data_IF_062306841415
#
_entry.id   IF_062306841415
#
_cell.length_a   1.000
_cell.length_b   1.000
_cell.length_c   1.000
_cell.angle_alpha   90.00
_cell.angle_beta   90.00
_cell.angle_gamma   90.00
#
_symmetry.space_group_name_H-M   'P 1'
#
loop_
_entity.id
_entity.type
_entity.pdbx_description
1 polymer ?
#
# COMPACT_ATOMS: atom_id res chain seq x y z
N UNK A 1 -32.63 -19.43 -41.86
CA UNK A 1 -33.18 -20.04 -40.28
C UNK A 1 -32.01 -19.12 -39.35
N UNK A 2 -32.45 -18.35 -38.88
CA UNK A 2 -30.78 -17.63 -37.88
C UNK A 2 -30.75 -18.47 -36.52
N UNK A 3 -30.21 -19.36 -36.22
CA UNK A 3 -30.01 -19.89 -35.32
C UNK A 3 -29.54 -18.77 -34.00
N UNK A 4 -31.11 -18.48 -33.37
CA UNK A 4 -30.81 -17.58 -31.79
C UNK A 4 -30.09 -18.48 -31.05
N UNK A 5 -28.42 -17.86 -30.93
CA UNK A 5 -27.48 -18.50 -30.04
C UNK A 5 -28.07 -17.93 -28.55
N UNK A 6 -28.98 -19.07 -28.02
CA UNK A 6 -29.36 -18.76 -26.38
C UNK A 6 -28.10 -19.42 -25.82
N UNK A 7 -27.48 -18.15 -25.06
CA UNK A 7 -26.65 -17.90 -24.47
C UNK A 7 -27.04 -19.13 -22.66
N UNK A 8 -25.85 -19.97 -22.73
CA UNK A 8 -26.64 -20.68 -21.21
C UNK A 8 -26.44 -19.91 -20.16
N UNK A 9 -27.18 -19.93 -18.41
CA UNK A 9 -26.86 -19.05 -17.75
C UNK A 9 -25.25 -19.07 -17.23
N UNK A 10 -24.58 -17.96 -16.99
CA UNK A 10 -23.67 -18.14 -16.61
C UNK A 10 -23.80 -17.70 -15.38
N UNK A 11 -22.95 -18.25 -14.49
CA UNK A 11 -22.34 -17.77 -13.08
C UNK A 11 -20.95 -17.81 -12.94
N UNK A 12 -21.31 -16.17 -11.80
CA UNK A 12 -20.07 -15.40 -11.86
C UNK A 12 -18.74 -16.36 -10.97
N UNK A 13 -18.06 -16.21 -10.92
CA UNK A 13 -16.79 -16.96 -9.96
C UNK A 13 -16.15 -16.40 -9.43
N UNK A 14 -15.67 -15.06 -9.85
CA UNK A 14 -14.59 -14.19 -9.21
C UNK A 14 -15.21 -13.14 -9.52
N UNK A 15 -14.65 -11.57 -9.39
CA UNK A 15 -14.68 -10.62 -9.64
C UNK A 15 -12.84 -10.34 -9.38
N UNK A 16 -12.46 -9.91 -11.12
CA UNK A 16 -10.73 -9.82 -11.27
C UNK A 16 -10.81 -8.26 -11.57
N UNK A 17 -9.79 -7.61 -11.01
CA UNK A 17 -9.53 -6.24 -11.28
C UNK A 17 -8.18 -6.08 -12.05
N UNK A 18 -7.79 -5.10 -13.10
CA UNK A 18 -7.01 -5.17 -14.16
C UNK A 18 -5.31 -4.12 -13.23
N UNK A 19 -4.58 -4.71 -13.22
CA UNK A 19 -3.48 -4.02 -13.15
C UNK A 19 -2.06 -4.42 -13.86
N UNK A 20 -1.22 -3.22 -13.32
CA UNK A 20 -0.13 -3.07 -14.38
C UNK A 20 1.53 -3.66 -13.51
N UNK A 21 2.57 -4.77 -14.48
CA UNK A 21 3.56 -4.74 -13.90
C UNK A 21 4.88 -3.61 -13.72
N UNK A 22 4.79 -3.30 -12.30
CA UNK A 22 5.98 -2.27 -12.05
C UNK A 22 7.36 -2.80 -12.60
N UNK A 23 7.45 -4.58 -12.73
CA UNK A 23 8.35 -4.75 -13.32
C UNK A 23 8.55 -4.74 -14.73
N UNK A 24 7.84 -5.39 -15.25
CA UNK A 24 7.42 -5.59 -16.90
C UNK A 24 6.54 -4.82 -17.80
N UNK A 25 5.95 -4.03 -16.85
CA UNK A 25 4.91 -3.31 -17.99
C UNK A 25 3.81 -4.14 -18.23
N UNK A 26 3.90 -5.31 -17.82
CA UNK A 26 3.00 -6.41 -18.71
C UNK A 26 1.27 -6.22 -17.73
N UNK A 27 0.28 -6.42 -18.57
CA UNK A 27 -1.17 -6.06 -18.17
C UNK A 27 -1.44 -7.50 -17.21
N UNK A 28 -1.90 -7.78 -16.02
CA UNK A 28 -1.91 -8.98 -15.55
C UNK A 28 -3.49 -8.14 -14.47
N UNK A 29 -4.64 -9.80 -14.48
CA UNK A 29 -5.61 -9.44 -13.74
C UNK A 29 -5.21 -10.16 -12.23
N UNK A 30 -5.83 -9.51 -11.28
CA UNK A 30 -6.06 -9.87 -9.71
C UNK A 30 -7.51 -9.86 -8.98
N UNK A 31 -7.54 -11.10 -7.79
CA UNK A 31 -8.88 -10.64 -7.48
C UNK A 31 -8.98 -12.32 -6.18
N UNK A 32 -9.77 -12.54 -5.76
CA UNK A 32 -9.89 -13.48 -5.18
C UNK A 32 -11.45 -14.31 -5.53
N UNK A 33 -11.27 -15.65 -5.17
CA UNK A 33 -11.99 -16.39 -5.37
C UNK A 33 -12.22 -17.34 -4.26
N UNK A 34 -13.24 -16.72 -3.51
CA UNK A 34 -13.47 -17.00 -1.83
C UNK A 34 -12.26 -16.14 -1.31
N UNK A 35 -11.67 -17.63 0.02
CA UNK A 35 -10.75 -17.05 0.58
C UNK A 35 -9.06 -16.56 -0.37
N UNK A 36 -9.41 -17.21 -1.42
CA UNK A 36 -8.01 -17.74 -2.11
C UNK A 36 -7.86 -16.61 -3.27
N UNK A 37 -6.50 -16.25 -3.28
CA UNK A 37 -6.38 -15.16 -4.28
C UNK A 37 -6.02 -15.52 -5.35
N UNK A 38 -6.19 -15.06 -6.44
CA UNK A 38 -6.47 -15.23 -7.62
C UNK A 38 -5.42 -14.31 -9.04
N UNK A 39 -4.42 -14.49 -9.46
CA UNK A 39 -3.80 -14.14 -10.38
C UNK A 39 -3.92 -14.20 -11.71
N UNK A 40 -4.24 -13.83 -12.46
CA UNK A 40 -4.23 -14.00 -14.12
C UNK A 40 -3.21 -13.53 -15.24
N UNK A 41 -2.42 -14.35 -15.59
CA UNK A 41 -1.06 -14.07 -16.08
C UNK A 41 -1.30 -14.23 -17.34
N UNK A 42 -0.76 -12.96 -18.73
CA UNK A 42 -0.90 -13.89 -19.90
C UNK A 42 0.47 -14.55 -20.07
N UNK A 43 0.32 -15.75 -21.40
CA UNK A 43 1.15 -16.45 -21.20
C UNK A 43 1.95 -15.87 -22.28
N UNK A 44 3.33 -15.86 -22.43
CA UNK A 44 4.53 -15.13 -23.49
C UNK A 44 4.18 -16.34 -24.25
N UNK A 45 4.13 -17.58 -24.28
CA UNK A 45 4.44 -18.66 -25.60
C UNK A 45 2.66 -18.58 -26.21
N UNK A 46 1.78 -17.64 -25.82
CA UNK A 46 0.77 -17.94 -26.74
C UNK A 46 0.56 -17.70 -28.34
N UNK A 47 -0.10 -18.70 -28.88
CA UNK A 47 0.19 -18.49 -30.27
C UNK A 47 -0.49 -16.60 -30.85
N UNK A 48 0.12 -16.77 -32.17
CA UNK A 48 -0.18 -15.12 -32.43
C UNK A 48 -1.54 -15.26 -32.59
N UNK A 49 -2.64 -14.08 -32.19
CA UNK A 49 -3.81 -13.77 -32.68
C UNK A 49 -4.68 -14.52 -31.43
N UNK A 50 -4.36 -15.80 -30.93
CA UNK A 50 -4.84 -16.03 -29.71
C UNK A 50 -4.30 -16.50 -28.15
N UNK A 51 -4.57 -15.11 -27.68
CA UNK A 51 -4.11 -14.37 -26.13
C UNK A 51 -4.69 -16.06 -25.78
N UNK A 52 -3.50 -16.44 -24.64
CA UNK A 52 -3.42 -17.21 -23.97
C UNK A 52 -3.46 -16.81 -22.44
N UNK A 53 -4.11 -17.16 -21.09
CA UNK A 53 -3.52 -17.09 -19.95
C UNK A 53 -3.90 -17.90 -18.77
N UNK A 54 -2.69 -17.84 -17.80
CA UNK A 54 -2.26 -18.26 -17.18
C UNK A 54 -3.45 -17.78 -15.65
N UNK A 55 -4.27 -18.77 -15.15
CA UNK A 55 -4.91 -18.84 -13.59
C UNK A 55 -3.85 -19.09 -12.66
N UNK A 56 -3.42 -18.51 -11.86
CA UNK A 56 -2.51 -18.84 -10.42
C UNK A 56 -3.47 -18.48 -9.43
N UNK A 57 -3.38 -19.89 -8.77
CA UNK A 57 -4.17 -19.35 -7.39
C UNK A 57 -3.10 -19.65 -6.35
N UNK A 58 -3.45 -19.09 -4.85
CA UNK A 58 -2.65 -19.22 -3.45
C UNK A 58 -3.78 -18.91 -2.40
N UNK A 59 -3.33 -20.03 -1.86
CA UNK A 59 -4.07 -19.88 -0.18
C UNK A 59 -3.62 -18.44 0.93
N UNK A 60 -4.62 -18.03 0.63
CA UNK A 60 -4.40 -16.66 2.00
C UNK A 60 -3.63 -17.08 3.12
N UNK A 61 -3.23 -16.63 3.49
CA UNK A 61 -2.51 -16.82 4.91
C UNK A 61 -3.19 -15.73 5.96
N UNK A 62 -3.30 -16.82 7.22
CA UNK A 62 -4.34 -16.35 8.03
C UNK A 62 -3.81 -14.95 8.56
N UNK A 63 -4.71 -13.76 8.33
CA UNK A 63 -4.41 -12.74 8.99
C UNK A 63 -4.43 -13.00 10.46
N UNK A 64 -2.85 -12.57 10.76
CA UNK A 64 -2.45 -12.70 12.51
C UNK A 64 -3.90 -11.64 12.74
N UNK A 65 -4.22 -12.40 14.05
CA UNK A 65 -5.75 -11.79 15.13
C UNK A 65 -4.56 -10.97 15.47
N UNK A 66 -4.73 -9.36 15.76
CA UNK A 66 -4.05 -8.31 16.08
C UNK A 66 -4.82 -9.07 17.91
N UNK A 67 -4.11 -9.12 18.25
CA UNK A 67 -4.47 -9.78 19.89
C UNK A 67 -5.35 -8.66 20.60
N UNK A 68 -6.54 -9.12 21.00
CA UNK A 68 -7.12 -8.29 22.15
C UNK A 68 -6.29 -8.67 23.24
N UNK A 69 -5.67 -7.67 23.16
CA UNK A 69 -4.72 -7.57 24.67
C UNK A 69 -5.61 -6.67 24.93
N UNK A 70 -5.91 -6.77 26.05
CA UNK A 70 -6.68 -6.01 27.31
C UNK A 70 -4.94 -5.21 28.26
N UNK A 71 -4.00 -4.49 27.74
CA UNK A 71 -3.06 -3.90 27.70
C UNK A 71 -3.35 -2.58 28.70
N UNK A 72 -3.53 -3.03 30.15
CA UNK A 72 -3.74 -1.66 31.66
C UNK A 72 -3.06 -0.61 30.63
N UNK A 73 -3.94 0.56 30.81
CA UNK A 73 -2.98 1.98 31.16
C UNK A 73 -2.97 1.96 32.26
N UNK A 74 -1.42 1.85 32.77
CA UNK A 74 -0.96 2.03 33.46
C UNK A 74 -0.74 3.32 33.44
N UNK A 75 -1.20 4.05 34.14
CA UNK A 75 -1.63 6.01 34.43
C UNK A 75 0.20 6.50 35.21
N UNK A 76 1.00 7.37 34.99
CA UNK A 76 1.76 7.85 35.61
C UNK A 76 0.68 9.54 35.74
N UNK A 77 0.14 9.67 37.03
CA UNK A 77 -0.07 10.99 37.59
C UNK A 77 0.63 12.09 37.32
N UNK A 78 0.34 12.92 36.76
CA UNK A 78 1.23 14.27 37.21
C UNK A 78 0.11 15.42 37.34
N UNK A 79 -0.71 15.72 38.18
CA UNK A 79 -1.45 17.21 38.30
C UNK A 79 -0.67 18.51 38.24
N UNK A 80 -0.93 19.37 37.38
CA UNK A 80 -0.90 20.61 38.02
C UNK A 80 -2.06 21.69 37.27
N UNK A 81 -3.09 21.97 38.61
CA UNK A 81 -4.06 22.65 38.73
C UNK A 81 -3.57 24.00 39.15
N UNK A 82 -3.40 24.90 37.73
CA UNK A 82 -3.05 26.58 38.63
C UNK A 82 -4.09 26.94 37.69
N UNK A 83 -5.32 27.98 38.80
CA UNK A 83 -5.74 28.93 38.37
C UNK A 83 -5.08 29.62 38.74
N UNK A 84 -4.98 31.30 38.29
CA UNK A 84 -4.41 32.33 38.11
C UNK A 84 -5.32 32.84 37.50
N UNK A 85 -6.13 34.20 37.54
CA UNK A 85 -6.85 35.45 36.56
C UNK A 85 -5.96 36.51 37.20
N UNK A 86 -5.22 37.62 36.07
CA UNK A 86 -4.88 38.26 36.45
C UNK A 86 -3.85 38.95 35.16
N UNK A 87 -4.49 39.81 34.71
CA UNK A 87 -3.87 41.34 34.26
C UNK A 87 -2.89 41.46 32.71
N UNK A 88 -3.39 42.02 31.60
CA UNK A 88 -3.26 43.03 30.57
C UNK A 88 -1.57 43.07 31.28
N UNK A 89 -1.14 43.38 29.98
CA UNK A 89 -0.84 45.03 29.36
C UNK A 89 0.13 44.63 27.83
N UNK A 90 0.11 45.63 27.21
CA UNK A 90 0.68 45.54 26.05
C UNK A 90 1.82 46.63 25.73
N UNK A 91 2.39 46.97 24.33
CA UNK A 91 3.81 46.13 23.81
C UNK A 91 4.51 47.13 23.45
N UNK A 92 6.33 46.99 23.70
CA UNK A 92 6.84 47.52 22.47
C UNK A 92 8.30 46.97 21.71
N UNK A 93 8.50 47.58 20.90
CA UNK A 93 9.19 46.78 19.39
C UNK A 93 10.68 46.87 19.81
N UNK A 94 11.14 46.20 18.72
CA UNK A 94 12.40 46.38 18.59
C UNK A 94 13.11 46.00 17.27
N UNK A 95 13.12 46.14 16.24
CA UNK A 95 13.98 45.80 14.80
C UNK A 95 15.22 45.75 15.12
N UNK A 96 15.83 45.18 14.40
CA UNK A 96 17.11 45.36 13.29
C UNK A 96 18.18 44.30 13.79
N UNK A 97 18.71 43.56 12.81
CA UNK A 97 19.56 42.60 12.18
C UNK A 97 19.83 41.61 11.02
N UNK A 98 20.10 42.52 9.97
CA UNK A 98 20.08 41.93 9.08
C UNK A 98 21.47 40.78 9.37
N UNK A 99 21.60 39.45 8.88
CA UNK A 99 22.51 39.28 7.88
C UNK A 99 22.38 37.41 6.67
N UNK A 100 22.63 37.60 5.29
CA UNK A 100 22.44 36.36 4.30
C UNK A 100 23.82 36.31 4.42
N UNK A 101 23.24 34.72 4.42
CA UNK A 101 24.26 33.64 3.22
C UNK A 101 23.38 32.31 3.37
N UNK A 102 23.44 31.83 2.34
CA UNK A 102 22.97 30.69 1.40
C UNK A 102 24.77 31.04 0.68
N UNK A 103 25.09 29.69 0.14
CA UNK A 103 24.61 28.22 0.26
C UNK A 103 25.44 27.17 0.65
N UNK A 104 25.15 26.03 0.25
CA UNK A 104 25.99 24.57 0.41
C UNK A 104 25.16 23.19 -0.02
N UNK A 105 25.20 22.65 -1.01
CA UNK A 105 24.81 21.37 -1.37
C UNK A 105 26.23 20.57 -0.91
N UNK A 106 25.68 19.64 0.07
CA UNK A 106 26.25 18.16 -0.31
C UNK A 106 25.47 17.35 0.34
N UNK A 107 24.80 16.32 -0.78
CA UNK A 107 25.29 14.66 -1.40
C UNK A 107 25.33 13.70 -0.01
N UNK A 108 23.94 12.93 -0.72
CA UNK A 108 24.09 11.86 -0.01
C UNK A 108 25.39 10.32 -0.74
N UNK A 109 25.63 9.66 0.38
CA UNK A 109 26.31 8.77 0.39
C UNK A 109 24.99 7.57 0.51
N UNK A 110 25.14 6.38 -1.02
CA UNK A 110 24.00 5.19 -0.57
C UNK A 110 24.79 3.98 0.13
N UNK A 111 23.50 3.96 0.78
CA UNK A 111 23.93 2.28 1.74
C UNK A 111 23.70 1.82 1.00
N UNK A 112 23.95 0.45 0.52
CA UNK A 112 23.57 -0.47 0.03
C UNK A 112 22.99 -1.60 0.91
N UNK A 113 21.79 -1.88 0.40
CA UNK A 113 21.46 -2.50 1.27
C UNK A 113 21.31 -4.23 0.80
N UNK A 114 22.23 -5.03 0.73
CA UNK A 114 22.37 -6.40 0.42
C UNK A 114 21.24 -6.81 0.92
N UNK A 115 20.13 -7.28 -0.69
CA UNK A 115 19.16 -8.41 -0.50
C UNK A 115 19.44 -9.44 -0.82
N UNK A 116 20.48 -10.15 0.17
CA UNK A 116 20.34 -11.91 -0.32
C UNK A 116 19.05 -12.59 -0.83
N UNK A 117 19.39 -13.11 -1.84
CA UNK A 117 19.48 -14.28 -2.89
C UNK A 117 18.45 -15.18 -1.73
N UNK A 118 17.22 -15.17 -0.68
CA UNK A 118 16.60 -15.83 -0.61
C UNK A 118 14.92 -15.66 -0.76
N UNK A 119 14.59 -16.08 -1.85
CA UNK A 119 13.01 -16.86 -2.30
C UNK A 119 12.74 -17.65 -3.20
N UNK A 120 12.53 -18.84 -3.00
CA UNK A 120 12.51 -19.96 -3.87
C UNK A 120 11.02 -19.98 -4.95
N UNK A 121 11.35 -20.17 -5.94
CA UNK A 121 10.50 -20.17 -7.38
C UNK A 121 8.83 -20.02 -7.39
#
# INVERSE_FOLDING_TARGET
MSEERRFKPLIKLAGLYENQSQRSGETYFAGYLGSAKVVVLRDKNAEPGKPTWNLCIQEREPKAEEGGGAGQSQGYGQSNQRQGYGQSQRPSAQRQGMQVTQPAQQAQPHGVVDYGDDLPF
#
